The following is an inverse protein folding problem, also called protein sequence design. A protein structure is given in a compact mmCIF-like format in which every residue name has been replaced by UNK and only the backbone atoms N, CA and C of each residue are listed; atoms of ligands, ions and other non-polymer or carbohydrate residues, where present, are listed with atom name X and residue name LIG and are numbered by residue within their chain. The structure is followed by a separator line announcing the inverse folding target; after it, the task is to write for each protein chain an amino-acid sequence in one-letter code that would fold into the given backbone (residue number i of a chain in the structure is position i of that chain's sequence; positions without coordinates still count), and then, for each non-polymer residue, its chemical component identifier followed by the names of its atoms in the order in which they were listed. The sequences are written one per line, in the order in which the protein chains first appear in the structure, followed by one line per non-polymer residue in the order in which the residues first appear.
data_IF_631991696026
#
_entry.id   IF_631991696026
#
_cell.length_a   1.000
_cell.length_b   1.000
_cell.length_c   1.000
_cell.angle_alpha   90.00
_cell.angle_beta   90.00
_cell.angle_gamma   90.00
#
_symmetry.space_group_name_H-M   'P 1'
#
loop_
_entity.id
_entity.type
_entity.pdbx_description
1 polymer ?
#
# COMPACT_ATOMS: atom_id res chain seq x y z
N UNK A 1 -6.18 -11.40 -5.42
CA UNK A 1 -4.53 -11.83 -6.34
C UNK A 1 -5.14 -12.05 -7.39
N UNK A 2 -4.33 -11.23 -8.61
CA UNK A 2 -4.67 -11.48 -9.89
C UNK A 2 -3.56 -12.26 -10.42
N UNK A 3 -2.92 -12.42 -9.97
CA UNK A 3 -1.56 -13.23 -10.83
C UNK A 3 -1.60 -14.39 -10.93
N UNK A 4 -1.31 -15.26 -12.01
CA UNK A 4 -1.15 -16.12 -11.80
C UNK A 4 0.30 -16.49 -11.54
N UNK A 5 0.54 -18.36 -11.95
CA UNK A 5 1.82 -18.92 -11.42
C UNK A 5 3.08 -18.26 -12.54
N UNK A 6 2.79 -18.00 -13.28
CA UNK A 6 3.52 -17.56 -14.59
C UNK A 6 3.72 -15.62 -14.28
N UNK A 7 2.95 -14.92 -13.44
CA UNK A 7 3.20 -13.53 -13.46
C UNK A 7 4.46 -12.72 -13.16
N UNK A 8 4.75 -13.71 -12.17
CA UNK A 8 6.23 -13.04 -11.56
C UNK A 8 7.12 -13.50 -12.13
N UNK A 9 7.33 -15.03 -13.15
CA UNK A 9 8.81 -15.39 -13.55
C UNK A 9 9.24 -13.93 -14.71
N UNK A 10 7.69 -14.12 -15.86
CA UNK A 10 6.94 -12.80 -16.74
C UNK A 10 7.80 -11.44 -16.08
N UNK A 11 7.25 -11.05 -14.96
CA UNK A 11 8.12 -9.48 -14.43
C UNK A 11 9.36 -9.77 -14.20
N UNK A 12 10.02 -10.58 -13.86
CA UNK A 12 11.39 -10.97 -13.53
C UNK A 12 12.05 -11.34 -14.54
N UNK A 13 11.52 -11.60 -16.05
CA UNK A 13 12.69 -11.81 -17.17
C UNK A 13 12.84 -10.43 -17.96
N UNK A 14 11.38 -9.29 -17.72
CA UNK A 14 11.16 -8.41 -18.21
C UNK A 14 12.18 -7.31 -17.66
N UNK A 15 12.48 -6.92 -16.03
CA UNK A 15 13.93 -6.50 -15.45
C UNK A 15 12.72 -6.00 -14.44
N UNK A 16 11.88 -6.11 -14.01
CA UNK A 16 10.97 -5.90 -12.44
C UNK A 16 11.94 -6.34 -11.57
N UNK A 17 11.85 -6.08 -10.43
CA UNK A 17 12.35 -6.74 -9.11
C UNK A 17 11.45 -6.47 -7.98
N UNK A 18 10.18 -6.27 -8.41
CA UNK A 18 8.99 -6.64 -7.56
C UNK A 18 7.54 -6.35 -7.96
N UNK A 19 6.56 -6.35 -7.54
CA UNK A 19 5.21 -6.63 -7.46
C UNK A 19 3.89 -5.99 -6.45
N UNK A 20 3.16 -5.42 -6.67
CA UNK A 20 2.50 -5.08 -5.85
C UNK A 20 0.97 -6.08 -5.45
N UNK A 21 0.60 -6.74 -6.22
CA UNK A 21 -0.21 -7.61 -5.96
C UNK A 21 -0.69 -8.65 -5.08
N UNK A 22 -0.40 -8.39 -4.24
CA UNK A 22 -0.40 -9.03 -2.60
C UNK A 22 -1.03 -8.28 -1.60
N UNK A 23 -1.61 -9.25 -0.70
CA UNK A 23 -2.95 -8.31 -0.10
C UNK A 23 -2.42 -8.85 1.38
N UNK A 24 -1.61 -9.79 1.46
CA UNK A 24 -0.87 -10.77 3.01
C UNK A 24 -0.68 -9.74 4.33
N UNK A 25 -0.03 -9.06 4.08
CA UNK A 25 1.09 -7.93 4.70
C UNK A 25 0.80 -6.50 4.67
N UNK A 26 0.87 -6.33 5.83
CA UNK A 26 1.31 -4.26 5.96
C UNK A 26 2.47 -3.87 6.45
N UNK A 27 3.56 -4.54 5.42
CA UNK A 27 4.98 -4.29 5.56
C UNK A 27 5.76 -4.54 4.04
N UNK A 28 6.95 -4.49 3.51
CA UNK A 28 7.61 -5.06 2.53
C UNK A 28 7.94 -6.27 2.92
N UNK A 29 7.40 -7.09 1.97
CA UNK A 29 8.67 -8.83 1.79
C UNK A 29 9.20 -9.07 0.92
N UNK A 30 10.00 -9.79 0.88
CA UNK A 30 11.09 -10.76 -0.41
C UNK A 30 10.34 -11.94 0.07
N UNK A 31 10.20 -12.34 -2.04
CA UNK A 31 10.13 -13.67 -2.63
C UNK A 31 11.26 -14.31 -2.91
N UNK A 32 11.32 -15.71 -3.24
CA UNK A 32 12.24 -15.92 -4.47
C UNK A 32 11.46 -16.68 -5.77
N UNK A 33 11.71 -15.69 -6.46
CA UNK A 33 11.45 -16.06 -8.19
C UNK A 33 12.44 -16.51 -8.55
N UNK A 34 12.37 -17.24 -9.42
CA UNK A 34 13.75 -18.76 -10.01
C UNK A 34 15.15 -18.04 -9.37
N UNK A 35 15.29 -18.12 -7.95
CA UNK A 35 16.33 -18.22 -7.54
C UNK A 35 17.16 -17.09 -7.71
N UNK A 36 16.25 -15.65 -7.41
CA UNK A 36 16.72 -14.28 -7.39
C UNK A 36 15.36 -13.70 -6.41
N UNK A 37 16.13 -12.73 -5.32
CA UNK A 37 14.94 -11.83 -4.97
C UNK A 37 14.20 -11.21 -5.33
N UNK A 38 12.84 -10.77 -5.05
CA UNK A 38 11.62 -10.59 -5.52
C UNK A 38 11.08 -9.76 -4.77
N UNK A 39 10.69 -8.30 -4.76
CA UNK A 39 10.51 -7.34 -3.53
C UNK A 39 8.49 -7.81 -3.70
N UNK A 40 7.81 -7.36 -2.99
CA UNK A 40 6.52 -7.21 -1.98
C UNK A 40 6.57 -6.05 -1.69
N UNK A 41 5.39 -4.95 -2.63
CA UNK A 41 5.23 -3.82 -1.60
C UNK A 41 3.71 -4.06 -1.78
N UNK A 42 2.90 -4.91 -0.74
CA UNK A 42 1.71 -4.96 -0.81
C UNK A 42 0.64 -3.48 -1.21
N UNK A 43 -0.03 -4.01 -2.08
CA UNK A 43 -1.80 -3.20 -2.09
C UNK A 43 -2.80 -3.23 -1.31
N UNK A 44 -3.92 -2.94 -1.47
CA UNK A 44 -5.13 -2.59 -0.69
C UNK A 44 -6.00 -2.77 -1.21
N UNK A 45 -6.99 -3.92 -1.12
CA UNK A 45 -8.69 -3.51 -1.08
C UNK A 45 -9.43 -2.76 -0.66
N UNK A 46 -9.15 -2.66 0.89
CA UNK A 46 -9.85 -1.82 2.02
C UNK A 46 -9.83 -0.23 1.56
N UNK A 47 -8.75 0.42 1.70
CA UNK A 47 -8.33 1.53 1.03
C UNK A 47 -8.19 1.57 -0.16
N UNK A 48 -9.23 1.11 -0.63
CA UNK A 48 -9.51 1.43 -2.32
C UNK A 48 -10.72 2.06 -2.90
N UNK A 49 -10.56 2.97 -3.24
CA UNK A 49 -12.07 3.85 -4.22
C UNK A 49 -12.65 2.89 -4.64
N UNK A 50 -12.35 1.83 -5.59
CA UNK A 50 -13.47 1.36 -6.68
C UNK A 50 -14.01 0.45 -5.67
N UNK A 51 -13.63 0.04 -4.48
CA UNK A 51 -14.25 -0.86 -3.70
C UNK A 51 -15.28 0.20 -2.23
N UNK A 52 -14.34 0.98 -2.51
CA UNK A 52 -15.11 1.97 -1.10
C UNK A 52 -16.29 2.65 -1.80
N UNK A 53 -16.15 3.10 -2.93
CA UNK A 53 -17.51 3.78 -3.35
C UNK A 53 -18.57 3.20 -4.64
N UNK A 54 -18.33 1.75 -4.77
CA UNK A 54 -18.78 0.94 -5.20
C UNK A 54 -20.38 0.43 -4.42
N UNK A 55 -20.50 0.83 -3.44
CA UNK A 55 -22.04 0.99 -2.78
C UNK A 55 -21.89 2.24 -2.08
N UNK A 56 -23.48 2.94 -2.61
CA UNK A 56 -23.36 4.29 -2.46
C UNK A 56 -23.90 4.91 -1.23
N UNK A 57 -23.87 3.44 0.36
CA UNK A 57 -23.86 4.38 1.31
C UNK A 57 -22.56 4.62 1.95
N UNK A 58 -21.43 4.44 1.45
CA UNK A 58 -20.03 5.10 1.66
C UNK A 58 -19.79 6.28 1.57
N UNK A 59 -19.69 6.99 2.25
CA UNK A 59 -19.76 8.69 2.22
C UNK A 59 -18.46 8.80 1.80
N UNK A 60 -17.40 9.85 1.60
CA UNK A 60 -16.40 10.76 1.47
C UNK A 60 -15.73 10.73 2.70
N UNK A 61 -17.14 11.47 3.32
CA UNK A 61 -15.97 11.61 5.32
C UNK A 61 -15.89 10.01 5.52
N UNK A 62 -16.77 9.31 5.77
CA UNK A 62 -17.06 8.06 6.53
C UNK A 62 -15.35 7.30 6.11
N UNK A 63 -15.19 7.77 4.51
CA UNK A 63 -14.00 7.35 4.51
C UNK A 63 -13.04 7.81 4.93
N UNK A 64 -12.44 9.23 4.74
CA UNK A 64 -11.42 9.95 5.48
C UNK A 64 -11.53 9.59 7.24
N UNK A 65 -12.33 9.18 7.81
CA UNK A 65 -12.50 8.67 9.31
C UNK A 65 -11.87 7.32 9.46
N UNK A 66 -12.00 6.02 8.29
CA UNK A 66 -11.67 5.23 8.33
C UNK A 66 -9.95 4.80 7.64
N UNK A 67 -9.64 6.06 6.90
CA UNK A 67 -7.93 6.22 6.88
C UNK A 67 -7.56 6.28 7.82
N UNK A 68 -7.90 7.56 8.93
CA UNK A 68 -7.53 7.90 10.22
C UNK A 68 -7.10 6.81 10.99
N UNK A 69 -8.36 5.67 11.69
CA UNK A 69 -8.65 4.95 12.01
C UNK A 69 -7.70 3.73 11.73
N UNK A 70 -7.54 3.42 10.76
CA UNK A 70 -6.54 2.70 10.00
C UNK A 70 -4.99 3.02 10.36
N UNK A 71 -4.58 4.29 10.08
CA UNK A 71 -3.51 5.16 10.55
C UNK A 71 -3.17 4.80 11.92
N UNK A 72 -3.98 5.27 12.57
CA UNK A 72 -3.21 5.46 13.91
C UNK A 72 -3.04 3.87 14.71
N UNK A 73 -3.84 2.82 14.10
CA UNK A 73 -3.22 1.40 14.61
C UNK A 73 -2.09 1.04 14.13
N UNK A 74 -1.92 1.31 13.18
CA UNK A 74 -0.89 0.85 11.99
C UNK A 74 0.36 2.14 12.94
N UNK A 75 0.48 3.27 13.02
CA UNK A 75 1.36 4.31 13.49
C UNK A 75 1.44 3.76 15.48
N UNK A 76 0.25 3.41 16.02
CA UNK A 76 0.80 2.55 17.07
C UNK A 76 2.02 1.89 17.11
N UNK A 77 1.63 0.56 16.64
CA UNK A 77 2.35 -0.55 15.85
C UNK A 77 3.54 -0.30 15.75
N UNK A 78 3.89 0.64 14.78
CA UNK A 78 5.23 0.97 14.04
C UNK A 78 6.40 1.27 15.35
N UNK A 79 5.57 1.62 16.51
CA UNK A 79 6.97 2.12 17.82
C UNK A 79 7.53 0.05 17.89
N UNK A 80 6.96 -1.18 17.51
CA UNK A 80 7.31 -2.07 17.90
C UNK A 80 8.14 -2.97 16.49
N UNK A 81 7.36 -2.87 15.37
CA UNK A 81 7.43 -3.13 14.46
C UNK A 81 7.45 -2.63 12.76
N UNK A 82 7.81 -2.98 11.75
CA UNK A 82 7.35 -1.79 10.00
C UNK A 82 6.31 -2.11 9.96
N UNK A 83 5.27 -0.70 10.06
CA UNK A 83 3.95 -0.92 9.17
C UNK A 83 3.92 0.15 7.69
N UNK A 84 3.29 -0.45 6.83
CA UNK A 84 2.84 0.33 5.59
C UNK A 84 1.90 0.24 5.35
N UNK A 85 1.40 1.31 5.20
CA UNK A 85 -0.21 1.68 4.29
C UNK A 85 -0.10 2.14 3.27
N UNK A 86 -1.29 1.50 2.37
CA UNK A 86 -1.65 2.01 0.80
C UNK A 86 -3.02 2.37 0.93
N UNK A 87 -3.16 3.34 0.27
CA UNK A 87 -4.07 4.14 -0.63
C UNK A 87 -3.97 3.99 -1.97
N UNK A 88 -5.72 3.42 -2.28
CA UNK A 88 -5.46 3.46 -4.03
C UNK A 88 -6.61 4.27 -4.46
N UNK A 89 -6.50 5.09 -5.31
CA UNK A 89 -7.13 6.34 -5.70
C UNK A 89 -6.92 6.11 -7.32
N UNK A 90 -8.09 6.31 -8.24
CA UNK A 90 -8.36 6.66 -9.25
C UNK A 90 -9.71 8.14 -10.01
N UNK A 91 -8.00 8.54 -10.85
CA UNK A 91 -8.74 9.94 -11.42
C UNK A 91 -10.18 10.14 -11.29
N UNK A 92 -10.87 8.63 -12.00
CA UNK A 92 -12.45 8.79 -12.54
C UNK A 92 -13.41 8.16 -10.93
N UNK A 93 -12.67 8.06 -10.00
CA UNK A 93 -13.46 8.05 -8.91
C UNK A 93 -12.92 8.89 -7.78
N UNK A 94 -11.64 8.80 -7.37
CA UNK A 94 -11.74 9.31 -6.41
C UNK A 94 -11.21 10.84 -6.37
N UNK A 95 -11.06 10.80 -7.56
CA UNK A 95 -10.69 12.86 -8.55
C UNK A 95 -12.32 13.37 -8.78
N UNK A 96 -13.16 13.39 -8.50
CA UNK A 96 -14.30 13.28 -8.31
C UNK A 96 -14.04 14.49 -6.72
N UNK A 97 -15.41 15.83 -7.04
CA UNK A 97 -14.70 17.04 -6.52
C UNK A 97 -15.44 16.56 -4.49
N UNK A 98 -16.25 15.83 -5.12
CA UNK A 98 -16.81 15.65 -3.94
C UNK A 98 -16.05 14.32 -3.05
N UNK A 99 -15.02 13.91 -3.18
CA UNK A 99 -14.43 12.78 -2.53
C UNK A 99 -12.32 13.49 -2.57
N UNK A 100 -12.02 14.14 -3.41
CA UNK A 100 -10.91 14.81 -3.02
C UNK A 100 -10.72 15.47 -1.75
N UNK A 101 -11.38 15.99 -0.94
CA UNK A 101 -11.35 16.27 0.90
C UNK A 101 -10.73 15.34 1.53
N UNK A 102 -11.41 14.01 1.14
CA UNK A 102 -11.25 13.32 2.21
C UNK A 102 -9.79 12.71 1.93
N UNK A 103 -8.88 13.09 1.26
CA UNK A 103 -7.61 12.43 0.81
C UNK A 103 -6.76 13.46 1.35
N UNK A 104 -6.87 14.73 0.52
CA UNK A 104 -6.38 15.87 1.36
C UNK A 104 -6.46 16.43 3.50
N UNK A 105 -7.34 15.77 3.45
CA UNK A 105 -7.69 16.00 5.01
C UNK A 105 -6.56 14.25 5.70
N UNK A 106 -6.55 13.11 5.46
CA UNK A 106 -6.27 12.52 5.70
C UNK A 106 -4.54 12.73 5.38
N UNK A 107 -3.82 12.63 4.10
CA UNK A 107 -2.90 13.37 3.62
C UNK A 107 -2.22 14.73 4.78
N UNK A 108 -3.00 15.46 5.53
CA UNK A 108 -2.47 16.60 6.12
C UNK A 108 -2.57 16.13 7.74
N UNK A 109 -3.26 15.04 8.11
CA UNK A 109 -3.78 14.12 9.32
C UNK A 109 -2.27 13.36 9.13
N UNK A 110 -2.02 12.39 8.35
CA UNK A 110 -0.64 11.69 8.51
C UNK A 110 0.45 12.66 8.34
N UNK A 111 0.55 13.69 7.64
CA UNK A 111 1.91 14.17 7.83
C UNK A 111 2.08 15.31 9.27
N UNK A 112 1.27 15.38 9.99
CA UNK A 112 1.06 15.99 11.45
C UNK A 112 1.88 14.53 12.70
N UNK A 113 1.87 13.59 12.17
CA UNK A 113 2.85 12.64 12.75
C UNK A 113 4.25 12.52 12.76
N UNK A 114 5.10 12.44 13.62
CA UNK A 114 6.32 12.62 13.14
C UNK A 114 6.80 10.89 13.16
N UNK A 115 7.80 11.05 11.98
CA UNK A 115 8.59 9.80 11.38
C UNK A 115 7.54 9.24 10.48
N UNK A 116 6.22 9.80 10.11
CA UNK A 116 5.95 9.05 8.51
C UNK A 116 6.21 9.78 7.62
N UNK A 117 6.32 8.65 6.46
CA UNK A 117 7.21 9.40 5.18
C UNK A 117 6.14 8.77 4.07
N UNK A 118 5.82 9.51 3.04
CA UNK A 118 5.46 8.95 1.91
C UNK A 118 6.66 8.55 1.03
N UNK A 119 6.58 7.68 0.87
CA UNK A 119 7.47 6.69 -0.52
C UNK A 119 6.67 6.12 -1.44
N UNK A 120 7.71 6.06 -2.70
CA UNK A 120 7.23 5.71 -3.90
C UNK A 120 7.17 4.29 -3.78
N UNK A 121 6.58 3.19 -4.85
CA UNK A 121 6.53 1.56 -4.23
C UNK A 121 7.38 0.97 -4.62
N UNK A 122 8.62 2.27 -5.39
CA UNK A 122 9.69 1.23 -6.12
C UNK A 122 11.29 1.51 -5.46
N UNK A 123 11.06 3.13 -4.20
CA UNK A 123 11.84 3.32 -3.16
C UNK A 123 11.66 2.17 -2.17
N UNK A 124 10.62 2.09 -1.95
CA UNK A 124 10.50 1.06 -0.97
C UNK A 124 10.50 -0.38 -0.99
N UNK A 125 10.48 -0.49 -2.59
CA UNK A 125 11.37 -1.93 -2.76
C UNK A 125 12.93 -1.70 -2.52
N UNK A 126 13.67 -0.64 -3.15
CA UNK A 126 14.98 -0.59 -3.10
C UNK A 126 14.98 -0.41 -1.53
N UNK A 127 14.14 0.11 -0.83
CA UNK A 127 14.54 -0.12 0.67
C UNK A 127 14.18 -1.02 1.42
N UNK A 128 13.42 -2.12 1.11
CA UNK A 128 13.08 -3.55 1.53
C UNK A 128 14.22 -4.38 1.20
N UNK A 129 14.77 -4.18 -0.13
CA UNK A 129 15.69 -5.52 -0.42
C UNK A 129 17.26 -4.86 0.24
N UNK A 130 17.25 -3.56 0.60
CA UNK A 130 18.63 -3.56 1.34
C UNK A 130 18.44 -3.39 2.89
N UNK A 131 17.39 -3.79 3.69
CA UNK A 131 17.32 -4.20 4.76
C UNK A 131 17.84 -5.87 5.17
N UNK A 132 18.36 -6.71 6.26
CA UNK A 132 18.90 -7.33 6.49
C UNK A 132 17.78 -8.12 7.20
N UNK A 133 16.73 -7.62 7.35
CA UNK A 133 15.55 -8.28 8.45
C UNK A 133 14.03 -7.82 7.74
N UNK A 134 14.20 -7.55 6.89
CA UNK A 134 12.98 -7.73 5.60
C UNK A 134 12.62 -8.95 6.19
N UNK A 135 11.06 -9.08 5.95
CA UNK A 135 10.70 -10.73 5.76
C UNK A 135 10.67 -11.49 4.49
N UNK A 136 10.60 -12.64 4.48
CA UNK A 136 10.89 -13.43 3.35
C UNK A 136 9.97 -14.42 3.50
N UNK A 137 8.94 -14.71 2.68
CA UNK A 137 7.88 -15.16 2.04
C UNK A 137 8.57 -16.37 1.07
#
# INVERSE_FOLDING_TARGET
MRQTPHTLPILQKLGFIYHIDNLSRDEPSILNVNGKSFAVVPYTERNNDIMRFANPSFTAGAFAQDLKDEFDVLYAEAGTRRRLMSISVHDRIGGAPARVEAYSEFIAYALNHPGVVFMRKDEITIWALSQPDTPHD
#
